data_IF_478310967554
#
_entry.id   IF_478310967554
#
_cell.length_a   1.000
_cell.length_b   1.000
_cell.length_c   1.000
_cell.angle_alpha   90.00
_cell.angle_beta   90.00
_cell.angle_gamma   90.00
#
_symmetry.space_group_name_H-M   'P 1'
#
loop_
_entity.id
_entity.type
_entity.pdbx_description
1 polymer ?
#
# COMPACT_ATOMS: atom_id res chain seq x y z
N UNK A 1 -5.06 21.79 -9.87
CA UNK A 1 -3.60 21.63 -9.75
C UNK A 1 -3.35 20.14 -9.47
N UNK A 2 -4.28 18.63 -10.19
CA UNK A 2 -3.72 17.67 -9.61
C UNK A 2 -2.22 17.18 -9.90
N UNK A 3 -1.35 17.78 -8.92
CA UNK A 3 0.18 16.98 -9.04
C UNK A 3 -0.01 15.71 -9.37
N UNK A 4 1.07 15.09 -10.16
CA UNK A 4 1.33 13.96 -10.42
C UNK A 4 1.95 13.75 -9.13
N UNK A 5 1.53 12.62 -8.05
CA UNK A 5 1.71 12.03 -7.42
C UNK A 5 2.17 10.60 -7.63
N UNK A 6 3.09 10.27 -7.37
CA UNK A 6 4.04 9.62 -7.68
C UNK A 6 3.26 8.01 -7.16
N UNK A 7 3.22 6.79 -7.86
CA UNK A 7 2.46 5.82 -6.86
C UNK A 7 3.27 5.21 -5.85
N UNK A 8 2.69 4.37 -5.38
CA UNK A 8 3.11 4.01 -4.12
C UNK A 8 4.19 2.87 -4.46
N UNK A 9 5.21 3.05 -3.46
CA UNK A 9 6.27 1.48 -3.59
C UNK A 9 5.40 0.12 -3.15
N UNK A 10 5.90 -1.02 -3.31
CA UNK A 10 5.51 -1.72 -2.55
C UNK A 10 5.30 -1.87 -1.16
N UNK A 11 6.65 -1.19 -0.81
CA UNK A 11 7.06 -0.96 0.56
C UNK A 11 5.95 -0.10 1.81
N UNK A 12 5.48 0.86 0.77
CA UNK A 12 4.04 1.64 1.14
C UNK A 12 3.11 1.03 1.02
N UNK A 13 2.69 0.31 0.03
CA UNK A 13 1.81 -0.65 0.17
C UNK A 13 1.50 -1.72 1.04
N UNK A 14 2.68 -2.15 1.73
CA UNK A 14 2.78 -3.25 3.06
C UNK A 14 2.49 -2.92 4.11
N UNK A 15 3.04 -1.07 4.45
CA UNK A 15 3.11 -0.60 5.61
C UNK A 15 1.48 0.23 5.51
N UNK A 16 1.00 0.58 4.91
CA UNK A 16 -0.34 0.20 4.78
C UNK A 16 -1.02 -0.41 4.92
N UNK A 17 -1.16 -1.69 4.41
CA UNK A 17 -1.54 -2.96 4.75
C UNK A 17 -1.94 -3.71 6.29
N UNK A 18 -0.60 -3.23 7.08
CA UNK A 18 -0.44 -4.25 8.25
C UNK A 18 -0.78 -3.12 9.40
N UNK A 19 -0.93 -1.70 9.11
CA UNK A 19 -0.95 -0.71 10.22
C UNK A 19 -2.47 -0.58 10.63
N UNK A 20 -3.31 -0.69 9.81
CA UNK A 20 -4.47 -1.14 10.52
C UNK A 20 -4.37 -2.21 11.96
N UNK A 21 -5.03 -1.89 12.76
CA UNK A 21 -5.23 -3.06 13.62
C UNK A 21 -5.73 -4.45 13.41
N UNK A 22 -7.10 -4.64 12.23
CA UNK A 22 -7.51 -6.27 12.30
C UNK A 22 -5.94 -7.20 11.49
N UNK A 23 -5.39 -6.29 10.65
CA UNK A 23 -4.23 -7.30 9.95
C UNK A 23 -3.37 -7.80 11.04
N UNK A 24 -3.09 -9.27 10.90
CA UNK A 24 -1.95 -9.56 11.71
C UNK A 24 -1.15 -10.05 10.52
N UNK A 25 -0.79 -10.18 9.58
CA UNK A 25 0.46 -10.44 9.06
C UNK A 25 0.08 -9.90 7.22
N UNK A 26 1.23 -10.04 7.09
CA UNK A 26 1.55 -9.25 5.84
C UNK A 26 2.78 -10.34 4.93
N UNK A 27 2.10 -10.65 4.02
CA UNK A 27 3.27 -11.86 3.13
C UNK A 27 3.84 -10.68 1.90
N UNK A 28 5.02 -10.69 1.58
CA UNK A 28 5.70 -9.97 0.67
C UNK A 28 6.40 -10.74 -0.22
N UNK A 29 6.69 -10.47 -1.62
CA UNK A 29 7.31 -11.25 -2.44
C UNK A 29 8.42 -10.52 -3.46
N UNK A 30 9.27 -10.24 -2.61
CA UNK A 30 10.75 -9.59 -3.39
C UNK A 30 11.05 -10.46 -4.31
N UNK A 31 11.09 -9.62 -5.35
CA UNK A 31 12.31 -10.22 -6.34
C UNK A 31 13.91 -10.65 -6.24
N UNK A 32 14.25 -9.23 -5.79
CA UNK A 32 15.09 -8.57 -5.07
C UNK A 32 15.95 -8.14 -3.51
N UNK A 33 17.08 -8.49 -3.55
CA UNK A 33 17.97 -7.98 -1.95
C UNK A 33 17.05 -6.87 -1.50
N UNK A 34 17.23 -5.70 -2.45
CA UNK A 34 17.05 -4.21 -2.14
C UNK A 34 15.45 -4.26 -1.92
N UNK A 35 14.66 -5.12 -2.41
CA UNK A 35 12.98 -4.94 -2.16
C UNK A 35 12.99 -5.18 -0.55
N UNK A 36 13.78 -6.34 -0.81
CA UNK A 36 13.38 -7.38 0.84
C UNK A 36 14.27 -6.53 1.85
N UNK A 37 14.90 -5.55 2.21
CA UNK A 37 15.35 -4.86 2.71
C UNK A 37 14.35 -3.55 2.84
N UNK A 38 13.75 -2.90 1.71
CA UNK A 38 12.89 -1.92 2.11
C UNK A 38 11.33 -2.38 2.64
N UNK A 39 11.02 -3.96 2.44
CA UNK A 39 9.73 -4.29 3.02
C UNK A 39 10.14 -4.72 4.32
N UNK A 40 11.52 -5.09 4.42
CA UNK A 40 11.87 -5.45 6.10
C UNK A 40 11.58 -4.63 6.89
N UNK A 41 11.99 -3.26 6.00
CA UNK A 41 11.97 -1.70 7.07
C UNK A 41 11.08 -1.45 7.62
N UNK A 42 9.57 -1.75 6.88
CA UNK A 42 8.17 -0.56 6.74
C UNK A 42 7.88 -1.90 7.44
N UNK A 43 8.02 -3.27 7.73
CA UNK A 43 7.01 -3.71 8.58
C UNK A 43 7.86 -4.16 10.08
N UNK A 44 8.99 -3.43 10.07
CA UNK A 44 9.80 -3.54 11.87
C UNK A 44 8.87 -2.40 12.26
N UNK A 45 8.86 -1.51 11.33
CA UNK A 45 8.03 -0.30 11.93
C UNK A 45 6.58 0.09 11.26
N UNK A 46 5.70 -0.23 11.45
CA UNK A 46 4.52 0.05 10.79
C UNK A 46 3.91 1.12 10.83
N UNK A 47 4.51 1.90 11.72
CA UNK A 47 3.58 3.31 12.57
C UNK A 47 3.24 4.39 11.17
N UNK A 48 2.11 4.44 11.49
CA UNK A 48 2.01 5.51 10.23
C UNK A 48 1.09 6.88 11.23
N UNK A 49 1.48 8.18 10.72
CA UNK A 49 1.11 8.53 11.04
C UNK A 49 -0.12 8.62 10.60
N UNK A 50 -1.72 9.78 11.27
CA UNK A 50 -2.80 10.54 10.27
C UNK A 50 -2.79 10.67 9.48
N UNK A 51 -1.69 11.48 8.86
CA UNK A 51 -1.62 12.46 7.41
C UNK A 51 -0.90 11.26 6.41
N UNK A 52 -0.03 10.43 6.57
CA UNK A 52 0.07 9.36 5.67
C UNK A 52 -0.95 8.24 5.65
N UNK A 53 -1.86 7.85 6.40
CA UNK A 53 -3.54 7.46 6.59
C UNK A 53 -3.83 7.90 5.40
N UNK A 54 -4.27 9.17 5.31
CA UNK A 54 -5.42 10.01 4.88
C UNK A 54 -4.54 9.95 3.20
N UNK A 55 -3.66 10.42 3.26
CA UNK A 55 -2.65 10.27 1.53
C UNK A 55 -2.83 9.22 1.26
N UNK A 56 -2.89 8.08 1.47
CA UNK A 56 -2.92 6.66 1.00
C UNK A 56 -4.35 6.51 0.65
N UNK A 57 -5.19 7.03 1.91
CA UNK A 57 -6.73 6.22 1.14
C UNK A 57 -7.18 7.48 0.16
N UNK A 58 -6.61 8.62 0.12
CA UNK A 58 -7.40 9.77 -1.17
C UNK A 58 -6.70 9.15 -2.32
N UNK A 59 -5.16 8.46 -2.10
CA UNK A 59 -4.67 7.65 -3.55
C UNK A 59 -5.40 6.42 -3.80
N UNK A 60 -6.38 6.12 -3.10
CA UNK A 60 -6.83 4.71 -3.35
C UNK A 60 -7.88 4.38 -3.34
N UNK A 61 -8.87 6.18 -2.91
CA UNK A 61 -10.11 6.43 -3.95
C UNK A 61 -9.84 6.99 -4.92
N UNK A 62 -8.91 7.41 -5.65
CA UNK A 62 -8.85 7.53 -6.87
C UNK A 62 -8.56 6.43 -7.74
N UNK A 63 -7.97 5.87 -7.59
CA UNK A 63 -7.85 4.33 -8.28
C UNK A 63 -8.90 3.54 -8.22
N UNK A 64 -9.62 3.24 -7.25
CA UNK A 64 -10.32 1.99 -6.47
C UNK A 64 -12.11 2.62 -7.16
N UNK A 65 -12.00 4.00 -6.89
CA UNK A 65 -14.13 4.99 -6.75
C UNK A 65 -13.91 4.72 -5.22
N UNK A 66 -15.03 3.97 -4.98
CA UNK A 66 -15.90 3.60 -4.21
C UNK A 66 -16.01 1.97 -3.54
N UNK A 67 -14.95 1.29 -4.62
CA UNK A 67 -15.17 0.06 -4.43
C UNK A 67 -16.56 -0.49 -4.74
N UNK A 68 -17.10 -0.08 -5.98
CA UNK A 68 -18.55 -0.49 -6.52
C UNK A 68 -17.86 -0.98 -7.77
N UNK A 69 -16.97 -0.65 -8.28
CA UNK A 69 -16.67 -1.67 -10.01
C UNK A 69 -16.68 -2.47 -9.96
N UNK A 70 -16.37 -3.46 -10.68
CA UNK A 70 -16.40 -4.94 -11.05
C UNK A 70 -15.20 -4.89 -11.06
N UNK A 71 -14.11 -5.67 -10.49
CA UNK A 71 -12.99 -6.19 -10.26
C UNK A 71 -13.23 -6.95 -11.50
N UNK A 72 -12.87 -6.68 -12.93
CA UNK A 72 -12.51 -7.80 -14.03
C UNK A 72 -11.33 -7.74 -13.99
N UNK A 73 -10.87 -9.05 -12.87
CA UNK A 73 -9.86 -9.40 -13.12
C UNK A 73 -9.75 -10.74 -13.98
N UNK A 74 -9.57 -10.54 -15.27
CA UNK A 74 -9.38 -11.44 -16.33
C UNK A 74 -7.65 -12.13 -16.13
N UNK A 75 -7.32 -12.94 -15.27
CA UNK A 75 -6.12 -13.85 -15.45
C UNK A 75 -6.27 -15.01 -15.93
N UNK A 76 -4.97 -14.99 -17.13
CA UNK A 76 -4.60 -16.09 -17.57
C UNK A 76 -4.27 -17.51 -17.29
#
# INVERSE_FOLDING_TARGET
>A
MLGTHPAPTAADCYRMAIAPNPVQLVLTAPKAQAELAANLSVLQDSSLSPTEIRHWQAYGDLVYGMGQDQFETQWP
#
